data_IF_671170148340
#
_entry.id   IF_671170148340
#
_cell.length_a   1.000
_cell.length_b   1.000
_cell.length_c   1.000
_cell.angle_alpha   90.00
_cell.angle_beta   90.00
_cell.angle_gamma   90.00
#
_symmetry.space_group_name_H-M   'P 1'
#
loop_
_entity.id
_entity.type
_entity.pdbx_description
1 polymer ?
#
# COMPACT_ATOMS: atom_id res chain seq x y z
N UNK A 1 13.87 -34.71 4.10
CA UNK A 1 14.16 -33.70 2.80
C UNK A 1 13.24 -33.12 1.83
N UNK A 2 12.23 -32.85 2.36
CA UNK A 2 11.09 -32.25 2.07
C UNK A 2 11.04 -30.30 2.10
N UNK A 3 12.02 -29.87 3.01
CA UNK A 3 11.95 -28.52 3.22
C UNK A 3 11.92 -27.23 2.02
N UNK A 4 12.56 -27.80 0.78
CA UNK A 4 13.29 -27.05 0.33
C UNK A 4 12.30 -26.56 -1.25
N UNK A 5 10.71 -27.06 -1.46
CA UNK A 5 10.11 -26.56 -2.34
C UNK A 5 8.62 -26.12 -2.16
N UNK A 6 8.80 -25.47 -0.59
CA UNK A 6 7.54 -24.78 -0.12
C UNK A 6 8.00 -23.27 -0.25
N UNK A 7 9.25 -22.82 0.10
CA UNK A 7 10.04 -21.42 0.26
C UNK A 7 9.15 -20.49 -0.97
N UNK A 8 9.40 -20.94 -2.37
CA UNK A 8 9.20 -20.12 -3.14
C UNK A 8 7.35 -19.51 -3.63
N UNK A 9 6.88 -20.18 -3.36
CA UNK A 9 5.11 -19.84 -3.03
C UNK A 9 4.72 -18.81 -1.83
N UNK A 10 5.45 -19.50 -0.54
CA UNK A 10 5.08 -18.79 0.83
C UNK A 10 6.02 -16.92 0.67
N UNK A 11 6.92 -17.17 -0.70
CA UNK A 11 7.82 -15.85 -0.40
C UNK A 11 6.71 -15.23 -1.57
N UNK A 12 6.61 -15.44 -2.24
CA UNK A 12 5.42 -14.91 -3.59
C UNK A 12 3.69 -14.26 -2.54
N UNK A 13 3.29 -14.68 -1.94
CA UNK A 13 2.30 -15.02 -0.97
C UNK A 13 2.52 -13.75 -0.10
N UNK A 14 3.88 -13.54 0.70
CA UNK A 14 4.51 -12.66 1.46
C UNK A 14 4.61 -11.01 0.89
N UNK A 15 5.31 -11.27 -0.58
CA UNK A 15 5.46 -9.83 -1.41
C UNK A 15 3.82 -9.24 -1.49
N UNK A 16 2.50 -9.77 -1.57
CA UNK A 16 1.32 -9.37 -1.88
C UNK A 16 1.31 -8.98 -0.41
N UNK A 17 0.85 -9.35 0.37
CA UNK A 17 0.52 -9.09 1.45
C UNK A 17 1.30 -8.20 2.37
N UNK A 18 2.97 -7.99 2.45
CA UNK A 18 3.48 -6.60 2.19
C UNK A 18 3.39 -5.32 1.39
N UNK A 19 3.13 -5.67 0.47
CA UNK A 19 1.89 -4.66 -0.40
C UNK A 19 1.24 -4.16 0.16
N UNK A 20 -0.21 -5.14 0.38
CA UNK A 20 -1.40 -4.78 1.23
C UNK A 20 -0.97 -3.95 1.71
N UNK A 21 -0.39 -4.48 3.22
CA UNK A 21 0.03 -3.51 4.35
C UNK A 21 0.31 -2.29 3.97
N UNK A 22 1.32 -2.08 2.98
CA UNK A 22 2.05 -0.79 2.62
C UNK A 22 0.65 0.35 1.98
N UNK A 23 0.28 0.06 1.29
CA UNK A 23 -0.86 0.14 0.93
C UNK A 23 -2.16 0.63 1.63
N UNK A 24 -2.27 -0.16 2.66
CA UNK A 24 -3.14 0.28 3.49
C UNK A 24 -2.53 0.73 4.98
N UNK A 25 -1.42 1.28 5.31
CA UNK A 25 -0.39 1.98 5.89
C UNK A 25 -0.57 3.14 4.97
N UNK A 26 -0.12 3.80 3.83
CA UNK A 26 -0.19 4.64 2.71
C UNK A 26 -1.82 5.52 3.00
N UNK A 27 -2.78 4.45 2.99
CA UNK A 27 -4.11 4.80 3.11
C UNK A 27 -4.38 5.77 4.30
N UNK A 28 -3.67 5.16 5.26
CA UNK A 28 -3.80 5.37 6.54
C UNK A 28 -3.78 6.74 7.13
N UNK A 29 -3.09 8.05 5.98
CA UNK A 29 -2.42 9.18 6.31
C UNK A 29 -4.04 9.84 5.69
N UNK A 30 -5.00 8.56 4.84
CA UNK A 30 -5.76 9.57 4.61
C UNK A 30 -6.94 9.24 6.33
N UNK A 31 -7.01 8.05 6.54
CA UNK A 31 -7.96 7.62 7.75
C UNK A 31 -7.63 9.02 8.92
N UNK A 32 -6.38 9.36 8.88
CA UNK A 32 -6.02 9.76 10.22
C UNK A 32 -6.79 11.46 10.45
N UNK A 33 -7.13 11.80 11.66
CA UNK A 33 -8.08 13.26 11.45
C UNK A 33 -7.09 14.51 11.36
N UNK A 34 -6.93 14.53 10.77
CA UNK A 34 -6.01 15.43 10.24
C UNK A 34 -6.45 17.55 11.16
N UNK A 35 -5.80 17.37 11.50
CA UNK A 35 -5.78 18.91 12.52
C UNK A 35 -5.80 19.80 11.38
N UNK A 36 -5.48 19.71 10.34
CA UNK A 36 -5.29 20.75 9.32
C UNK A 36 -6.33 20.81 7.57
N UNK A 37 -7.17 19.80 7.76
CA UNK A 37 -7.98 19.40 6.38
C UNK A 37 -7.89 20.36 5.45
N UNK A 38 -8.02 21.53 5.60
CA UNK A 38 -8.59 22.48 4.60
C UNK A 38 -7.36 23.09 3.17
N UNK A 39 -5.82 22.67 3.89
CA UNK A 39 -5.04 23.59 2.96
C UNK A 39 -4.31 22.50 2.21
N UNK A 40 -4.49 21.31 2.10
CA UNK A 40 -3.66 20.03 1.59
C UNK A 40 -3.84 18.81 1.35
N UNK A 41 -5.12 18.52 2.21
CA UNK A 41 -5.99 17.22 1.98
C UNK A 41 -5.95 16.95 0.16
N UNK A 42 -6.67 17.79 -0.79
CA UNK A 42 -6.66 17.07 -2.39
C UNK A 42 -5.20 16.99 -2.89
N UNK A 43 -4.50 18.13 -2.40
CA UNK A 43 -3.43 17.63 -3.39
C UNK A 43 -2.41 16.15 -2.92
N UNK A 44 -2.34 15.90 -1.42
CA UNK A 44 -1.81 14.67 -1.35
C UNK A 44 -2.61 13.69 -1.82
N UNK A 45 -3.89 13.70 -2.01
CA UNK A 45 -4.77 12.27 -2.19
C UNK A 45 -4.74 12.35 -3.70
N UNK A 46 -4.68 13.16 -4.50
CA UNK A 46 -4.25 13.35 -6.23
C UNK A 46 -3.62 12.66 -6.34
N UNK A 47 -2.43 12.74 -5.98
CA UNK A 47 -1.37 12.16 -5.82
C UNK A 47 -0.84 10.84 -5.21
N UNK A 48 -1.59 10.72 -4.30
CA UNK A 48 -1.74 9.17 -3.90
C UNK A 48 -2.67 8.27 -5.31
N UNK A 49 -3.83 9.18 -5.28
CA UNK A 49 -4.64 8.47 -6.37
C UNK A 49 -3.93 7.86 -7.44
N UNK A 50 -3.09 8.74 -8.62
CA UNK A 50 -2.51 8.94 -9.36
C UNK A 50 -1.01 8.16 -9.63
N UNK A 51 -0.63 7.61 -8.05
CA UNK A 51 0.28 6.82 -8.35
C UNK A 51 -0.28 5.17 -8.03
N UNK A 52 -1.00 5.30 -7.04
CA UNK A 52 -1.70 3.98 -7.01
C UNK A 52 -2.72 3.61 -8.80
N UNK A 53 -2.96 4.49 -9.83
CA UNK A 53 -3.70 4.49 -10.82
C UNK A 53 -2.56 3.69 -11.92
N UNK A 54 -0.78 4.21 -11.12
CA UNK A 54 0.24 4.24 -12.16
C UNK A 54 0.34 2.18 -11.97
N UNK A 55 0.61 2.45 -10.54
CA UNK A 55 0.74 1.02 -10.39
C UNK A 55 -0.26 -0.03 -10.67
N UNK A 56 -1.51 0.57 -11.05
CA UNK A 56 -2.46 -0.99 -11.54
C UNK A 56 -2.74 -1.10 -12.99
N UNK A 57 -2.05 -0.26 -13.69
CA UNK A 57 -2.26 -0.48 -15.36
C UNK A 57 -1.07 -1.22 -15.78
#
# INVERSE_FOLDING_TARGET
KQDKKTHPFLSKERVIHENAIGLLKRFKILADRYRNRRKRCGLRFNLIAGIYHLELC
#
